data_IF_852656962008
#
_entry.id   IF_852656962008
#
_cell.length_a   1.000
_cell.length_b   1.000
_cell.length_c   1.000
_cell.angle_alpha   90.00
_cell.angle_beta   90.00
_cell.angle_gamma   90.00
#
_symmetry.space_group_name_H-M   'P 1'
#
loop_
_entity.id
_entity.type
_entity.pdbx_description
1 polymer ?
#
# COMPACT_ATOMS: atom_id res chain seq x y z
N UNK A 1 -13.95 61.22 45.40
CA UNK A 1 -13.40 61.04 47.01
C UNK A 1 -13.00 59.61 47.51
N UNK A 2 -11.77 59.42 48.16
CA UNK A 2 -11.06 59.52 49.23
C UNK A 2 -11.27 58.71 50.19
N UNK A 3 -10.26 57.98 50.80
CA UNK A 3 -9.38 57.58 50.96
C UNK A 3 -8.86 55.74 51.22
N UNK A 4 -8.16 55.14 50.68
CA UNK A 4 -6.87 54.84 51.39
C UNK A 4 -6.02 54.64 52.46
N UNK A 5 -6.18 53.24 52.49
CA UNK A 5 -5.00 52.65 53.94
C UNK A 5 -5.18 52.03 54.82
N UNK A 6 -4.87 51.09 55.23
CA UNK A 6 -3.45 50.82 55.48
C UNK A 6 -3.26 49.36 55.99
N UNK A 7 -1.86 48.66 55.98
CA UNK A 7 -1.11 47.76 56.50
C UNK A 7 -1.06 46.52 57.45
N UNK A 8 -0.82 45.63 58.08
CA UNK A 8 0.68 45.10 57.41
C UNK A 8 0.56 44.15 58.21
N UNK A 9 1.05 42.79 57.69
CA UNK A 9 2.50 41.80 58.32
C UNK A 9 2.29 41.06 59.79
N UNK A 10 2.59 40.04 59.82
CA UNK A 10 3.90 39.87 59.52
C UNK A 10 4.24 37.85 60.23
N UNK A 11 4.79 37.09 59.21
CA UNK A 11 5.39 35.95 59.67
C UNK A 11 5.15 34.43 59.83
N UNK A 12 5.68 34.14 58.60
CA UNK A 12 5.99 32.77 58.08
C UNK A 12 6.41 32.16 59.52
N UNK A 13 6.29 30.54 59.54
CA UNK A 13 7.59 29.44 59.63
C UNK A 13 6.79 27.92 59.12
N UNK A 14 7.44 27.56 58.33
CA UNK A 14 7.28 25.93 57.70
C UNK A 14 7.69 25.21 59.15
N UNK A 15 6.57 23.97 58.70
CA UNK A 15 6.76 22.77 59.25
C UNK A 15 6.00 21.81 58.35
N UNK A 16 6.45 21.15 57.42
CA UNK A 16 6.09 19.87 56.54
C UNK A 16 5.07 18.35 57.06
N UNK A 17 4.46 17.93 57.45
CA UNK A 17 4.09 16.57 56.89
C UNK A 17 2.76 16.79 57.02
N UNK A 18 2.29 16.30 55.70
CA UNK A 18 1.42 14.61 55.22
C UNK A 18 0.55 14.07 55.35
N UNK A 19 0.15 13.91 54.42
CA UNK A 19 -0.71 13.14 53.76
C UNK A 19 -2.20 12.15 54.70
N UNK A 20 -3.23 12.39 53.90
CA UNK A 20 -3.69 12.37 52.30
C UNK A 20 -5.54 11.58 52.55
N UNK A 21 -6.27 12.28 51.98
CA UNK A 21 -7.70 11.92 51.62
C UNK A 21 -8.25 12.54 50.63
N UNK A 22 -8.86 11.85 50.03
CA UNK A 22 -10.30 11.43 48.73
C UNK A 22 -9.76 11.88 47.40
N UNK A 23 -10.07 10.74 46.59
CA UNK A 23 -11.14 10.67 45.58
C UNK A 23 -11.28 12.21 44.85
N UNK A 24 -10.98 12.55 43.30
CA UNK A 24 -11.70 13.54 42.29
C UNK A 24 -12.19 13.04 41.69
N UNK A 25 -12.92 13.56 40.93
CA UNK A 25 -13.50 13.77 39.68
C UNK A 25 -12.59 13.82 38.49
N UNK A 26 -13.04 13.45 37.51
CA UNK A 26 -12.45 12.91 36.00
C UNK A 26 -12.75 14.82 35.62
N UNK A 27 -11.77 15.36 35.12
CA UNK A 27 -12.35 17.01 34.55
C UNK A 27 -12.12 16.61 32.84
N UNK A 28 -12.23 17.35 32.28
CA UNK A 28 -11.78 17.82 30.44
C UNK A 28 -10.65 17.49 30.36
N UNK A 29 -10.30 17.40 29.33
CA UNK A 29 -8.72 17.50 29.01
C UNK A 29 -8.44 18.68 27.96
N UNK A 30 -7.14 19.30 28.69
CA UNK A 30 -6.83 20.69 28.42
C UNK A 30 -6.29 20.22 26.41
N UNK A 31 -6.16 21.44 25.63
CA UNK A 31 -5.70 21.28 24.52
C UNK A 31 -4.75 21.95 23.83
N UNK A 32 -3.13 22.05 25.39
CA UNK A 32 -2.02 22.47 24.71
C UNK A 32 -1.05 21.42 26.22
N UNK A 33 -0.41 20.06 25.27
CA UNK A 33 0.93 20.34 26.07
C UNK A 33 1.21 18.90 24.49
N UNK A 34 2.48 19.89 23.76
CA UNK A 34 3.64 18.78 23.15
C UNK A 34 3.03 17.54 22.59
N UNK A 35 3.35 17.22 21.05
CA UNK A 35 4.02 16.43 20.43
C UNK A 35 4.93 15.73 21.00
N UNK A 36 4.92 14.56 20.88
CA UNK A 36 6.48 13.98 21.45
C UNK A 36 7.49 13.91 20.61
N UNK A 37 8.34 14.29 20.55
CA UNK A 37 9.65 14.90 19.31
C UNK A 37 10.33 13.69 18.97
N UNK A 38 9.89 12.08 19.15
CA UNK A 38 10.20 11.23 18.71
C UNK A 38 9.00 10.59 18.24
N UNK A 39 8.98 9.88 16.92
CA UNK A 39 7.93 8.80 16.89
C UNK A 39 8.37 7.61 17.46
N UNK A 40 7.71 6.66 18.28
CA UNK A 40 8.00 5.94 18.73
C UNK A 40 8.38 4.83 17.83
N UNK A 41 10.29 4.84 18.38
CA UNK A 41 11.54 3.67 17.86
C UNK A 41 11.70 2.53 18.90
N UNK A 42 11.95 1.61 18.74
CA UNK A 42 12.38 0.59 19.82
C UNK A 42 13.31 -0.24 19.58
N UNK A 43 13.87 0.41 18.04
CA UNK A 43 15.20 -0.23 17.51
C UNK A 43 16.01 -0.01 16.32
N UNK A 44 16.44 1.66 16.42
CA UNK A 44 17.20 1.86 15.76
C UNK A 44 18.89 2.16 16.37
N UNK A 45 19.40 1.68 17.54
CA UNK A 45 20.62 1.52 18.20
C UNK A 45 21.16 0.31 18.05
N UNK A 46 20.40 -0.94 17.71
CA UNK A 46 20.73 -2.56 17.77
C UNK A 46 21.49 -2.45 16.17
N UNK A 47 22.75 -2.43 15.71
CA UNK A 47 22.55 -3.50 14.73
C UNK A 47 22.73 -5.02 14.83
N UNK A 48 22.12 -5.53 14.23
CA UNK A 48 21.79 -7.10 14.71
C UNK A 48 22.69 -7.66 15.04
N UNK A 49 22.91 -8.47 16.37
CA UNK A 49 23.83 -9.41 16.68
C UNK A 49 24.51 -10.38 15.66
N UNK A 50 26.11 -10.10 15.27
CA UNK A 50 26.26 -11.50 14.15
C UNK A 50 25.85 -12.87 14.35
N UNK A 51 24.65 -13.48 14.91
CA UNK A 51 24.02 -14.22 15.26
C UNK A 51 22.57 -14.15 15.84
N UNK A 52 21.76 -13.88 15.15
CA UNK A 52 20.24 -13.88 14.88
C UNK A 52 20.20 -14.93 14.67
N UNK A 53 20.47 -15.99 15.46
CA UNK A 53 19.91 -17.35 14.88
C UNK A 53 18.16 -17.75 15.05
N UNK A 54 18.08 -18.15 13.78
CA UNK A 54 16.60 -18.61 13.57
C UNK A 54 16.15 -19.26 14.93
N UNK A 55 14.95 -19.37 14.97
CA UNK A 55 14.27 -19.58 16.54
C UNK A 55 12.94 -20.83 16.03
N UNK A 56 12.10 -21.64 16.84
CA UNK A 56 11.40 -22.56 16.52
C UNK A 56 10.32 -21.38 16.78
N UNK A 57 8.66 -22.28 16.56
CA UNK A 57 8.08 -21.61 17.06
C UNK A 57 7.04 -20.90 18.40
N UNK A 58 8.75 -21.71 18.88
CA UNK A 58 8.59 -21.25 20.79
C UNK A 58 9.47 -19.92 20.95
N UNK A 59 10.33 -19.59 20.21
CA UNK A 59 10.97 -18.83 20.39
C UNK A 59 12.86 -19.35 20.83
N UNK A 60 12.55 -20.80 20.68
CA UNK A 60 13.95 -21.08 21.04
C UNK A 60 14.87 -21.46 20.10
N UNK A 61 16.14 -20.89 20.57
CA UNK A 61 17.22 -21.19 19.42
C UNK A 61 17.08 -22.39 18.76
N UNK A 62 17.54 -21.85 16.83
CA UNK A 62 17.63 -23.62 16.09
C UNK A 62 18.79 -24.22 16.26
N UNK A 63 18.76 -25.17 16.73
CA UNK A 63 20.45 -26.27 16.36
C UNK A 63 20.60 -26.06 15.08
N UNK A 64 22.30 -25.73 15.16
CA UNK A 64 22.94 -25.92 13.53
C UNK A 64 22.41 -26.98 12.32
N UNK A 65 22.21 -28.25 13.18
CA UNK A 65 21.51 -28.85 11.88
C UNK A 65 19.91 -29.06 11.76
N UNK A 66 19.22 -28.01 12.44
CA UNK A 66 18.04 -27.62 11.98
C UNK A 66 17.97 -26.39 10.85
N UNK A 67 18.74 -25.44 11.33
CA UNK A 67 19.47 -24.83 10.33
C UNK A 67 19.89 -24.88 8.89
N UNK A 68 21.15 -26.41 9.31
CA UNK A 68 21.20 -26.37 7.61
C UNK A 68 20.23 -27.36 7.52
N UNK A 69 19.25 -28.23 7.85
CA UNK A 69 17.87 -28.45 7.69
C UNK A 69 16.96 -27.47 6.58
N UNK A 70 16.79 -26.95 7.08
CA UNK A 70 15.77 -25.27 6.28
C UNK A 70 16.84 -24.89 5.18
N UNK A 71 18.10 -24.57 5.10
CA UNK A 71 18.86 -24.36 4.50
C UNK A 71 18.79 -25.50 2.90
N UNK A 72 18.48 -26.81 3.57
CA UNK A 72 18.62 -27.71 2.29
C UNK A 72 17.17 -27.58 2.13
N UNK A 73 16.11 -28.12 2.71
CA UNK A 73 14.90 -27.83 2.43
C UNK A 73 14.32 -26.31 1.39
N UNK A 74 15.11 -25.28 1.89
CA UNK A 74 15.20 -23.96 0.52
C UNK A 74 15.13 -24.29 -0.58
N UNK A 75 16.47 -25.32 -0.40
CA UNK A 75 17.44 -25.06 -2.12
C UNK A 75 16.80 -26.13 -2.40
N UNK A 76 16.07 -27.68 -2.19
CA UNK A 76 15.13 -27.98 -2.77
C UNK A 76 13.93 -27.53 -3.48
N UNK A 77 13.49 -26.79 -2.61
CA UNK A 77 12.05 -25.85 -3.19
C UNK A 77 12.66 -25.07 -4.48
N UNK A 78 13.51 -23.93 -4.50
CA UNK A 78 14.19 -23.40 -5.82
C UNK A 78 14.14 -24.27 -6.23
N UNK A 79 14.69 -25.63 -6.20
CA UNK A 79 14.60 -26.17 -7.59
C UNK A 79 13.36 -26.94 -8.18
N UNK A 80 12.29 -26.82 -7.39
CA UNK A 80 11.05 -27.13 -7.62
C UNK A 80 9.57 -26.49 -8.32
N UNK A 81 10.31 -24.89 -8.39
CA UNK A 81 9.52 -24.08 -8.55
C UNK A 81 9.56 -23.98 -9.99
N UNK A 82 8.73 -24.14 -10.45
CA UNK A 82 8.81 -23.81 -12.34
C UNK A 82 8.81 -22.16 -12.43
N UNK A 83 9.81 -22.02 -13.05
CA UNK A 83 10.12 -20.44 -13.97
C UNK A 83 8.95 -19.99 -14.66
N UNK A 84 8.67 -19.07 -14.46
CA UNK A 84 7.74 -18.76 -15.79
C UNK A 84 9.18 -18.20 -17.35
N UNK A 85 8.06 -19.13 -18.23
CA UNK A 85 8.51 -19.59 -19.53
C UNK A 85 8.62 -18.65 -20.26
N UNK A 86 8.36 -17.16 -20.17
CA UNK A 86 8.43 -15.91 -21.11
C UNK A 86 8.28 -14.38 -19.70
N UNK A 87 9.02 -13.71 -19.85
CA UNK A 87 9.41 -12.83 -19.21
C UNK A 87 9.30 -11.29 -19.89
N UNK A 88 9.10 -11.39 -21.19
CA UNK A 88 7.69 -10.31 -21.65
C UNK A 88 6.27 -10.33 -20.90
N UNK A 89 7.18 -9.66 -19.67
CA UNK A 89 5.31 -9.20 -19.27
C UNK A 89 4.60 -8.41 -20.17
N UNK A 90 3.85 -8.95 -21.11
CA UNK A 90 3.16 -8.72 -22.22
C UNK A 90 1.87 -7.87 -21.18
N UNK A 91 2.39 -6.38 -21.28
CA UNK A 91 0.66 -5.66 -21.00
C UNK A 91 -0.02 -6.55 -22.30
N UNK A 92 -1.11 -6.42 -21.35
CA UNK A 92 -2.14 -7.69 -22.29
C UNK A 92 -3.01 -6.72 -23.17
N UNK A 93 -2.65 -7.05 -24.26
CA UNK A 93 -3.01 -5.95 -25.63
C UNK A 93 -3.94 -5.56 -25.98
N UNK A 94 -5.21 -5.98 -24.84
CA UNK A 94 -6.44 -5.48 -25.59
C UNK A 94 -6.64 -4.90 -24.24
N UNK A 95 -5.87 -3.96 -23.34
CA UNK A 95 -6.39 -3.04 -22.14
C UNK A 95 -6.09 -1.55 -23.04
N UNK A 96 -7.21 -1.12 -22.32
CA UNK A 96 -7.61 0.31 -23.08
C UNK A 96 -5.94 1.76 -22.64
N UNK A 97 -5.73 1.82 -23.56
CA UNK A 97 -4.36 2.88 -23.22
C UNK A 97 -5.19 4.06 -24.37
N UNK A 98 -5.45 5.01 -22.92
CA UNK A 98 -5.36 5.40 -21.56
C UNK A 98 -6.35 4.69 -20.86
N UNK A 99 -6.27 4.28 -19.46
CA UNK A 99 -5.31 4.81 -18.72
C UNK A 99 -3.97 4.07 -18.49
N UNK A 100 -4.13 2.80 -18.74
CA UNK A 100 -2.96 2.04 -19.03
C UNK A 100 -1.66 2.33 -19.91
N UNK A 101 -0.56 2.38 -19.15
CA UNK A 101 0.37 2.65 -20.50
C UNK A 101 1.35 1.71 -21.13
N UNK A 102 2.20 1.47 -21.83
CA UNK A 102 2.84 0.23 -21.72
C UNK A 102 4.23 0.83 -21.51
N UNK A 103 4.45 0.41 -20.22
CA UNK A 103 6.36 0.49 -19.65
C UNK A 103 6.73 -0.72 -19.79
N UNK A 104 7.47 -1.23 -20.70
CA UNK A 104 7.98 -2.46 -20.97
C UNK A 104 8.75 -3.30 -19.40
N UNK A 105 8.31 -4.65 -18.77
CA UNK A 105 8.19 -5.33 -17.94
C UNK A 105 8.22 -4.58 -16.70
N UNK A 106 7.03 -3.67 -16.79
CA UNK A 106 6.48 -3.53 -15.55
C UNK A 106 5.19 -3.34 -15.48
N UNK A 107 4.35 -4.31 -14.68
CA UNK A 107 2.74 -4.79 -14.63
C UNK A 107 2.12 -3.76 -14.28
N UNK A 108 0.49 -3.60 -14.31
CA UNK A 108 0.18 -2.76 -13.86
C UNK A 108 0.28 -1.27 -13.69
N UNK A 109 0.98 -0.55 -14.84
CA UNK A 109 1.46 0.78 -15.13
C UNK A 109 0.62 1.33 -15.95
N UNK A 110 -0.15 2.46 -15.12
CA UNK A 110 -1.19 3.68 -15.62
C UNK A 110 -1.01 4.79 -15.24
N UNK A 111 -1.55 5.54 -15.56
CA UNK A 111 -1.58 7.13 -15.05
C UNK A 111 -3.10 7.11 -14.21
N UNK A 112 -2.66 7.93 -12.89
CA UNK A 112 -4.43 8.43 -12.52
C UNK A 112 -4.38 9.80 -13.03
N UNK A 113 -4.07 10.28 -13.75
CA UNK A 113 -4.47 11.47 -14.24
C UNK A 113 -5.96 11.71 -14.91
N UNK A 114 -6.74 12.80 -15.54
CA UNK A 114 -7.56 13.01 -16.18
C UNK A 114 -9.13 12.55 -15.89
N UNK A 115 -8.80 12.20 -14.74
CA UNK A 115 -10.44 12.01 -14.09
C UNK A 115 -11.06 13.01 -13.80
N UNK A 116 -12.04 13.39 -14.56
CA UNK A 116 -13.31 14.52 -13.48
C UNK A 116 -13.26 14.59 -12.20
N UNK A 117 -12.80 16.26 -11.44
CA UNK A 117 -12.64 16.32 -10.28
C UNK A 117 -13.35 17.49 -9.55
N UNK A 118 -13.64 17.84 -8.33
CA UNK A 118 -13.82 19.07 -7.80
C UNK A 118 -13.03 20.25 -8.06
N UNK A 119 -13.79 21.34 -8.75
CA UNK A 119 -13.11 22.83 -8.65
C UNK A 119 -11.83 22.77 -7.43
N UNK A 120 -10.97 23.35 -7.28
CA UNK A 120 -10.15 23.90 -6.60
C UNK A 120 -10.95 24.93 -5.59
N UNK A 121 -10.80 24.71 -4.57
CA UNK A 121 -11.44 25.64 -3.43
C UNK A 121 -11.59 27.72 -3.93
N UNK A 122 -10.49 27.62 -4.32
CA UNK A 122 -10.16 29.51 -4.76
C UNK A 122 -11.01 29.45 -6.32
N UNK A 123 -11.14 28.68 -7.15
CA UNK A 123 -12.04 28.62 -8.06
C UNK A 123 -13.21 28.54 -8.18
N UNK A 124 -13.67 29.52 -9.63
CA UNK A 124 -14.94 30.10 -9.78
C UNK A 124 -15.55 28.48 -10.64
N UNK A 125 -16.99 28.15 -10.90
CA UNK A 125 -17.47 27.10 -11.97
C UNK A 125 -16.80 26.86 -12.80
N UNK A 126 -16.50 25.50 -13.59
CA UNK A 126 -16.13 25.32 -14.65
C UNK A 126 -16.95 26.29 -16.12
N UNK A 127 -16.51 26.86 -16.56
CA UNK A 127 -17.14 27.28 -17.92
C UNK A 127 -18.07 25.86 -18.39
N UNK A 128 -19.31 25.78 -19.23
CA UNK A 128 -19.82 24.50 -20.11
C UNK A 128 -18.87 24.05 -21.18
N UNK A 129 -17.89 24.41 -21.38
CA UNK A 129 -16.92 23.48 -22.72
C UNK A 129 -15.99 23.43 -21.92
N UNK A 130 -15.77 23.04 -20.20
CA UNK A 130 -14.27 22.79 -19.64
C UNK A 130 -14.80 22.19 -18.78
N UNK A 131 -14.11 21.11 -18.36
CA UNK A 131 -13.88 20.46 -16.83
C UNK A 131 -12.53 20.26 -15.96
N UNK A 132 -12.68 20.45 -14.66
CA UNK A 132 -11.88 20.28 -14.06
C UNK A 132 -11.57 18.71 -13.91
N UNK A 133 -10.34 18.14 -14.02
CA UNK A 133 -9.54 17.15 -13.98
C UNK A 133 -8.38 16.69 -12.67
N UNK A 134 -8.18 15.55 -12.44
CA UNK A 134 -6.96 15.44 -12.15
C UNK A 134 -6.04 15.72 -12.57
N UNK A 135 -5.04 16.41 -12.41
CA UNK A 135 -3.16 16.66 -13.18
C UNK A 135 -3.11 15.34 -14.50
N UNK A 136 -3.09 15.65 -15.37
CA UNK A 136 -2.07 14.32 -16.13
C UNK A 136 -0.25 14.55 -15.82
N UNK A 137 -0.18 13.40 -16.71
CA UNK A 137 1.28 13.22 -16.64
C UNK A 137 2.13 13.78 -15.19
N UNK A 138 1.55 13.73 -14.16
CA UNK A 138 1.90 14.06 -13.17
C UNK A 138 2.13 12.28 -11.91
N UNK A 139 0.84 11.52 -12.13
CA UNK A 139 1.04 10.50 -10.71
C UNK A 139 0.69 9.37 -12.03
N UNK A 140 1.75 8.56 -11.39
CA UNK A 140 1.57 7.06 -12.41
C UNK A 140 1.85 5.80 -10.96
N UNK A 141 1.37 4.79 -10.68
CA UNK A 141 1.47 3.63 -10.16
C UNK A 141 1.67 2.32 -10.70
N UNK A 142 1.95 1.59 -10.61
CA UNK A 142 2.55 0.16 -11.34
C UNK A 142 2.50 -1.08 -10.02
N UNK A 143 2.51 -2.19 -10.05
CA UNK A 143 3.25 -3.28 -9.52
C UNK A 143 4.42 -3.07 -9.20
N UNK A 144 5.24 -4.17 -8.95
CA UNK A 144 6.57 -4.05 -8.57
C UNK A 144 7.52 -4.36 -10.18
N UNK A 145 8.73 -3.07 -10.20
CA UNK A 145 9.30 -2.92 -11.46
C UNK A 145 10.61 -3.83 -11.60
N UNK A 146 10.61 -4.72 -10.77
CA UNK A 146 11.55 -5.93 -10.68
C UNK A 146 12.19 -6.25 -12.17
N UNK A 147 11.42 -6.31 -13.37
CA UNK A 147 11.88 -6.88 -14.76
C UNK A 147 11.68 -5.68 -15.41
N UNK A 148 11.42 -4.12 -15.14
CA UNK A 148 12.13 -3.31 -15.39
C UNK A 148 13.01 -3.68 -17.10
N UNK A 149 12.87 -2.96 -18.00
CA UNK A 149 13.93 -3.15 -19.20
C UNK A 149 14.50 -1.97 -19.36
N UNK A 150 15.91 -1.56 -20.57
CA UNK A 150 16.08 -0.55 -20.71
C UNK A 150 15.16 0.17 -21.29
N UNK A 151 14.39 -0.22 -22.66
CA UNK A 151 13.86 0.08 -22.75
C UNK A 151 12.29 0.91 -22.06
N UNK A 152 11.95 -0.07 -21.73
CA UNK A 152 11.01 0.69 -20.22
C UNK A 152 11.37 1.97 -19.16
N UNK A 153 12.75 1.72 -19.24
CA UNK A 153 13.41 3.12 -18.23
C UNK A 153 13.54 3.85 -19.15
N UNK A 154 13.95 4.09 -20.07
CA UNK A 154 14.35 4.75 -21.39
C UNK A 154 12.84 5.78 -21.27
N UNK A 155 11.60 4.88 -21.97
CA UNK A 155 10.69 5.01 -21.70
C UNK A 155 9.60 5.93 -20.67
N UNK A 156 10.01 5.52 -19.64
CA UNK A 156 10.06 6.34 -17.59
C UNK A 156 10.17 7.41 -18.33
N UNK A 157 11.80 8.23 -18.52
CA UNK A 157 12.44 8.97 -17.92
C UNK A 157 12.59 9.73 -18.92
N UNK A 158 12.48 9.56 -20.31
CA UNK A 158 12.56 10.43 -21.32
C UNK A 158 11.06 10.72 -22.28
N UNK A 159 10.15 9.82 -22.08
CA UNK A 159 8.90 10.18 -22.75
C UNK A 159 7.99 10.60 -21.74
N UNK A 160 7.47 9.80 -20.11
CA UNK A 160 7.05 10.76 -19.28
C UNK A 160 7.32 11.36 -18.50
N UNK A 161 9.29 11.48 -18.42
CA UNK A 161 9.70 12.28 -17.68
C UNK A 161 9.88 12.04 -15.92
N UNK A 162 9.48 11.12 -15.96
CA UNK A 162 9.77 10.24 -14.25
C UNK A 162 10.99 9.98 -13.73
N UNK A 163 11.05 10.40 -12.52
CA UNK A 163 12.87 10.72 -12.67
C UNK A 163 12.52 10.61 -10.68
N UNK A 164 11.57 10.17 -10.02
CA UNK A 164 11.02 9.61 -9.17
C UNK A 164 10.54 8.54 -8.58
N UNK A 165 10.54 7.10 -8.26
CA UNK A 165 10.15 6.26 -8.14
C UNK A 165 9.84 5.56 -6.90
N UNK A 166 8.46 5.67 -6.04
CA UNK A 166 8.57 5.27 -4.30
C UNK A 166 8.10 3.58 -4.28
N UNK A 167 9.10 3.00 -3.53
CA UNK A 167 8.43 1.78 -3.01
C UNK A 167 8.02 1.62 -1.70
N UNK A 168 6.65 1.21 -1.86
CA UNK A 168 6.12 1.10 -0.84
C UNK A 168 6.20 -0.13 0.26
N UNK A 169 6.71 -1.49 -0.40
CA UNK A 169 7.35 -2.51 -0.07
C UNK A 169 8.15 -2.62 1.11
N UNK A 170 7.95 -3.58 2.23
CA UNK A 170 8.70 -3.85 3.37
C UNK A 170 10.44 -4.45 2.56
N UNK A 171 11.42 -4.31 3.62
CA UNK A 171 12.46 -4.65 3.33
C UNK A 171 11.99 -6.84 2.99
N UNK A 172 11.58 -7.37 3.71
CA UNK A 172 11.06 -8.79 3.82
C UNK A 172 10.54 -8.97 2.33
N UNK A 173 9.63 -8.43 2.05
CA UNK A 173 8.63 -8.86 0.55
C UNK A 173 9.97 -8.79 -0.40
N UNK A 174 10.81 -7.35 -0.61
CA UNK A 174 11.81 -6.71 -1.11
C UNK A 174 12.86 -8.07 -1.64
N UNK A 175 13.48 -8.63 -0.36
CA UNK A 175 14.49 -9.77 -0.29
C UNK A 175 13.86 -10.91 -1.01
N UNK A 176 12.30 -11.22 -0.26
CA UNK A 176 11.44 -13.02 -0.99
C UNK A 176 11.92 -12.37 -2.38
N UNK A 177 11.77 -11.39 -2.95
CA UNK A 177 11.39 -11.42 -4.42
C UNK A 177 12.76 -11.20 -5.22
N UNK A 178 14.19 -10.93 -4.16
CA UNK A 178 14.62 -10.29 -4.66
C UNK A 178 15.82 -12.61 -4.92
N UNK A 179 15.27 -13.22 -3.72
CA UNK A 179 15.73 -14.02 -3.60
C UNK A 179 14.91 -15.27 -4.80
N UNK A 180 14.01 -15.25 -5.21
CA UNK A 180 13.36 -15.43 -6.55
C UNK A 180 13.57 -15.51 -7.81
N UNK A 181 14.45 -14.00 -7.71
CA UNK A 181 15.28 -13.88 -8.73
C UNK A 181 16.51 -14.12 -9.25
N UNK A 182 17.12 -14.20 -7.76
CA UNK A 182 18.34 -14.67 -7.60
C UNK A 182 18.51 -15.86 -8.09
N UNK A 183 17.38 -17.19 -7.48
CA UNK A 183 17.74 -18.46 -7.44
C UNK A 183 17.09 -19.02 -8.97
N UNK A 184 16.32 -17.88 -9.98
CA UNK A 184 16.06 -18.35 -11.03
C UNK A 184 17.34 -18.95 -11.91
N UNK A 185 18.52 -18.54 -11.91
CA UNK A 185 19.47 -18.83 -12.60
C UNK A 185 19.94 -17.98 -13.73
N UNK A 186 18.35 -17.10 -13.89
CA UNK A 186 18.69 -15.74 -14.64
C UNK A 186 19.64 -14.63 -14.71
N UNK A 187 20.41 -13.97 -14.71
CA UNK A 187 21.15 -12.83 -14.24
C UNK A 187 19.87 -11.70 -14.39
N UNK A 188 19.63 -11.60 -13.16
CA UNK A 188 18.38 -10.86 -12.47
C UNK A 188 18.54 -9.30 -13.72
N UNK A 189 17.26 -8.86 -14.18
CA UNK A 189 17.51 -7.85 -14.91
C UNK A 189 18.40 -6.85 -15.07
N UNK A 190 18.43 -6.37 -15.93
CA UNK A 190 20.31 -5.42 -15.51
C UNK A 190 19.86 -4.04 -15.23
N UNK A 191 18.62 -3.79 -14.48
CA UNK A 191 18.04 -2.62 -14.06
C UNK A 191 17.96 -2.90 -12.48
N UNK A 192 17.61 -3.99 -12.03
CA UNK A 192 17.32 -4.77 -10.78
C UNK A 192 18.90 -4.64 -9.90
N UNK A 193 18.88 -4.55 -8.44
CA UNK A 193 19.87 -5.24 -7.56
C UNK A 193 19.59 -6.82 -7.29
N UNK A 194 20.50 -7.69 -7.83
CA UNK A 194 20.53 -8.99 -6.63
C UNK A 194 20.09 -9.40 -5.66
N UNK A 195 20.95 -7.75 -4.56
CA UNK A 195 20.88 -8.04 -3.31
C UNK A 195 19.70 -7.18 -2.99
N UNK A 196 18.96 -6.22 -3.54
CA UNK A 196 17.83 -5.46 -2.84
C UNK A 196 16.47 -5.76 -3.97
N UNK A 197 16.64 -6.81 -4.85
CA UNK A 197 15.48 -7.30 -5.67
C UNK A 197 14.52 -6.03 -6.34
N UNK A 198 15.11 -4.51 -6.30
CA UNK A 198 14.72 -3.26 -7.03
C UNK A 198 15.66 -2.65 -7.62
N UNK A 199 15.32 -1.36 -8.25
CA UNK A 199 16.27 -0.21 -9.04
C UNK A 199 17.04 0.25 -8.11
N UNK A 200 17.89 -0.14 -8.14
CA UNK A 200 19.02 1.29 -7.22
C UNK A 200 19.60 1.94 -8.17
N UNK A 201 19.86 1.01 -9.33
CA UNK A 201 21.26 1.51 -10.29
C UNK A 201 20.68 2.00 -11.66
N UNK A 202 19.56 3.18 -11.76
CA UNK A 202 18.92 3.10 -13.32
C UNK A 202 19.31 4.86 -13.55
N UNK A 203 19.98 5.05 -14.42
CA UNK A 203 20.28 6.79 -14.75
C UNK A 203 18.80 7.14 -15.51
N UNK A 204 18.75 8.24 -14.74
CA UNK A 204 17.77 9.46 -14.70
C UNK A 204 16.62 9.05 -13.92
N UNK A 205 16.75 7.90 -13.36
CA UNK A 205 15.73 7.08 -12.29
C UNK A 205 16.04 6.74 -10.56
N UNK A 206 15.53 8.12 -9.59
CA UNK A 206 15.76 7.98 -8.22
C UNK A 206 14.84 6.96 -7.37
N UNK A 207 15.21 5.62 -7.36
CA UNK A 207 13.53 5.00 -6.05
C UNK A 207 14.39 5.85 -4.51
N UNK A 208 13.33 5.71 -4.07
CA UNK A 208 12.77 6.26 -2.99
C UNK A 208 12.26 5.10 -2.16
N UNK A 209 12.76 4.36 -1.21
CA UNK A 209 12.21 3.22 0.11
C UNK A 209 11.66 4.06 0.68
N UNK A 210 10.29 4.12 1.14
CA UNK A 210 9.40 4.63 1.65
C UNK A 210 7.99 3.70 2.08
N UNK A 211 8.52 2.60 3.07
CA UNK A 211 7.71 1.36 3.28
C UNK A 211 6.79 1.74 3.85
N UNK A 212 5.31 1.10 3.53
CA UNK A 212 4.71 1.10 4.65
C UNK A 212 4.44 1.21 5.83
N UNK A 213 5.04 -0.74 5.92
CA UNK A 213 5.17 -1.10 7.25
C UNK A 213 6.90 -1.58 6.94
N UNK A 214 7.51 -0.66 8.18
CA UNK A 214 9.07 -0.73 7.82
C UNK A 214 9.95 -2.07 8.14
N UNK A 215 8.95 -3.30 9.10
CA UNK A 215 9.13 -4.84 9.38
C UNK A 215 7.49 -5.11 9.45
N UNK A 216 7.49 -6.29 8.39
CA UNK A 216 6.05 -7.13 8.41
C UNK A 216 6.11 -7.99 9.63
N UNK A 217 5.31 -8.15 10.36
CA UNK A 217 5.18 -9.30 11.26
C UNK A 217 5.06 -11.05 10.17
N UNK A 218 5.60 -11.67 9.71
CA UNK A 218 5.57 -12.50 9.20
C UNK A 218 5.52 -14.14 10.04
N UNK A 219 5.80 -13.55 11.65
CA UNK A 219 5.08 -14.60 12.28
C UNK A 219 3.54 -15.36 12.22
N UNK A 220 3.87 -16.67 12.32
CA UNK A 220 2.81 -17.73 11.94
C UNK A 220 1.27 -17.36 12.22
N UNK A 221 1.18 -16.16 13.03
CA UNK A 221 -0.14 -15.74 13.72
C UNK A 221 -0.47 -14.68 12.92
N UNK A 222 0.19 -13.77 12.70
CA UNK A 222 -0.02 -12.54 11.51
C UNK A 222 -0.11 -12.72 10.20
N UNK A 223 0.38 -13.79 9.47
CA UNK A 223 0.33 -14.80 8.61
C UNK A 223 -1.27 -15.63 8.67
N UNK A 224 -1.23 -16.15 9.34
CA UNK A 224 -2.99 -16.96 9.54
C UNK A 224 -4.19 -15.65 9.90
N UNK A 225 -3.78 -14.56 10.57
CA UNK A 225 -4.94 -13.19 10.40
C UNK A 225 -4.96 -12.64 9.30
N UNK A 226 -3.88 -12.54 8.57
CA UNK A 226 -4.17 -11.93 7.22
C UNK A 226 -4.36 -12.98 6.12
N UNK A 227 -4.60 -14.25 6.13
CA UNK A 227 -5.06 -15.33 5.51
C UNK A 227 -7.07 -15.28 5.78
N UNK A 228 -6.89 -15.25 7.24
CA UNK A 228 -8.47 -14.94 7.28
C UNK A 228 -9.09 -13.69 6.82
N UNK A 229 -8.18 -12.65 6.76
CA UNK A 229 -8.84 -11.39 6.47
C UNK A 229 -9.29 -11.64 4.95
N UNK A 230 -8.11 -12.05 4.12
CA UNK A 230 -7.69 -12.09 2.67
C UNK A 230 -8.67 -13.31 1.78
N UNK A 231 -9.25 -13.98 2.55
CA UNK A 231 -9.64 -15.10 2.13
C UNK A 231 -10.90 -15.05 2.90
N UNK A 232 -11.50 -14.21 3.49
CA UNK A 232 -12.80 -13.76 4.11
C UNK A 232 -14.10 -13.90 2.77
N UNK A 233 -14.78 -14.81 2.83
CA UNK A 233 -16.20 -14.05 2.28
C UNK A 233 -16.61 -12.99 1.84
N UNK A 234 -17.54 -12.68 1.03
CA UNK A 234 -17.43 -10.93 0.82
C UNK A 234 -18.80 -11.03 1.85
N UNK A 235 -18.92 -10.57 3.11
CA UNK A 235 -19.99 -10.19 3.52
C UNK A 235 -21.25 -9.16 2.00
N UNK A 236 -22.07 -9.85 1.93
CA UNK A 236 -22.83 -8.88 1.41
C UNK A 236 -24.02 -8.37 2.28
N UNK A 237 -23.32 -6.90 3.07
CA UNK A 237 -24.74 -5.67 3.39
C UNK A 237 -25.38 -5.72 2.55
N UNK A 238 -26.79 -6.12 3.16
CA UNK A 238 -28.17 -5.88 2.35
C UNK A 238 -28.27 -4.36 2.83
N UNK A 239 -27.66 -3.55 3.70
CA UNK A 239 -27.90 -2.39 3.55
C UNK A 239 -27.54 -1.41 2.78
N UNK A 240 -26.23 -1.99 2.86
CA UNK A 240 -25.06 -0.88 1.80
C UNK A 240 -25.04 -1.40 0.33
N UNK A 241 -25.72 -2.01 -0.57
CA UNK A 241 -26.06 -2.62 -1.44
C UNK A 241 -24.96 -2.78 -2.88
N UNK A 242 -23.75 -2.97 -1.68
CA UNK A 242 -23.16 -3.97 -2.71
C UNK A 242 -22.24 -4.64 -1.96
N UNK A 243 -21.12 -5.91 -2.61
CA UNK A 243 -20.69 -6.57 -2.10
C UNK A 243 -18.94 -6.46 -1.59
N UNK A 244 -18.22 -6.67 -0.19
CA UNK A 244 -17.19 -6.21 -0.01
C UNK A 244 -16.42 -7.21 0.84
N UNK A 245 -15.43 -7.70 1.17
CA UNK A 245 -14.73 -7.92 2.37
C UNK A 245 -14.40 -7.17 3.46
N UNK A 246 -14.74 -7.62 5.07
CA UNK A 246 -14.57 -7.06 5.88
C UNK A 246 -12.77 -7.20 6.64
N UNK A 247 -12.23 -7.90 5.67
CA UNK A 247 -10.97 -8.65 6.00
C UNK A 247 -10.06 -7.34 5.19
N UNK A 248 -10.31 -6.74 3.58
CA UNK A 248 -9.56 -6.62 3.15
C UNK A 248 -10.34 -4.82 3.77
N UNK A 249 -11.39 -4.41 4.33
CA UNK A 249 -11.47 -3.17 4.57
C UNK A 249 -10.22 -2.98 6.07
N UNK A 250 -10.53 -3.64 7.01
CA UNK A 250 -9.46 -3.93 8.12
C UNK A 250 -8.04 -3.82 7.50
N UNK A 251 -7.57 -4.17 6.76
CA UNK A 251 -6.67 -4.46 5.95
C UNK A 251 -6.15 -2.70 5.43
N UNK A 252 -6.63 -2.25 4.77
CA UNK A 252 -6.93 -0.75 3.78
C UNK A 252 -6.64 0.10 5.57
N UNK A 253 -7.51 0.28 6.31
CA UNK A 253 -7.39 0.59 7.11
C UNK A 253 -5.92 0.39 8.30
N UNK A 254 -5.09 -0.58 8.32
CA UNK A 254 -4.39 -0.68 8.90
C UNK A 254 -3.17 0.18 7.70
N UNK A 255 -3.34 -0.41 6.62
CA UNK A 255 -2.62 0.51 5.56
C UNK A 255 -2.53 1.81 5.64
N UNK A 256 -3.75 2.48 5.51
CA UNK A 256 -3.63 3.70 6.26
C UNK A 256 -3.14 4.47 7.25
N UNK A 257 -3.12 3.80 8.04
CA UNK A 257 -3.20 4.40 9.44
C UNK A 257 -1.24 3.82 9.39
N UNK A 258 -0.87 3.02 9.37
CA UNK A 258 0.81 2.68 9.30
C UNK A 258 1.12 3.54 7.71
N UNK A 259 0.81 3.40 6.25
CA UNK A 259 1.50 4.27 5.46
C UNK A 259 1.43 6.06 5.67
N UNK A 260 1.01 6.30 6.79
CA UNK A 260 0.71 7.75 6.70
C UNK A 260 1.91 8.41 6.40
N UNK A 261 3.05 8.03 7.16
CA UNK A 261 4.94 8.33 7.38
C UNK A 261 5.05 8.66 5.48
N UNK A 262 5.05 7.25 5.50
CA UNK A 262 5.38 6.70 3.63
C UNK A 262 4.56 7.99 2.74
N UNK A 263 2.92 7.98 2.89
CA UNK A 263 2.19 9.33 2.10
C UNK A 263 2.27 10.34 2.42
N UNK A 264 2.73 10.96 3.54
CA UNK A 264 3.36 12.06 3.86
C UNK A 264 4.38 13.03 2.88
N UNK A 265 5.26 11.70 2.63
CA UNK A 265 6.74 11.88 1.59
C UNK A 265 6.13 12.28 0.56
N UNK A 266 5.73 11.32 0.14
CA UNK A 266 4.93 11.72 -1.42
C UNK A 266 4.25 13.00 -2.06
N UNK A 267 2.88 13.09 -0.83
CA UNK A 267 2.45 14.31 -0.57
C UNK A 267 3.13 15.65 -0.62
N UNK A 268 4.44 15.68 0.10
CA UNK A 268 5.15 16.72 0.25
C UNK A 268 5.84 16.74 -0.97
N UNK A 269 6.03 15.95 -1.46
CA UNK A 269 6.70 16.17 -3.32
C UNK A 269 5.78 17.01 -3.89
N UNK A 270 4.46 16.22 -4.15
CA UNK A 270 3.49 16.90 -5.00
C UNK A 270 3.20 18.37 -4.56
N UNK A 271 3.49 18.98 -3.34
CA UNK A 271 3.48 20.23 -2.73
C UNK A 271 4.65 21.14 -3.35
N UNK A 272 5.92 20.34 -3.54
CA UNK A 272 6.92 21.25 -3.35
C UNK A 272 7.43 21.48 -4.93
N UNK A 273 7.25 20.03 -5.56
CA UNK A 273 7.67 19.72 -6.95
C UNK A 273 6.11 19.30 -7.94
N UNK A 274 5.07 20.47 -7.91
CA UNK A 274 4.46 20.09 -8.40
C UNK A 274 3.81 19.59 -10.20
N UNK A 275 5.10 19.99 -10.37
CA UNK A 275 5.10 19.56 -12.36
C UNK A 275 6.19 18.35 -12.72
N UNK A 276 7.03 18.11 -11.20
CA UNK A 276 7.58 16.68 -11.09
C UNK A 276 6.85 15.14 -10.96
N UNK A 277 7.07 14.69 -12.46
CA UNK A 277 5.79 13.40 -12.03
C UNK A 277 6.74 11.93 -11.32
N UNK A 278 5.76 11.65 -10.68
CA UNK A 278 6.23 10.47 -10.00
C UNK A 278 5.53 8.68 -10.17
N UNK A 279 5.84 8.26 -9.66
CA UNK A 279 5.23 6.52 -9.77
C UNK A 279 5.48 6.38 -8.21
N UNK A 280 4.58 5.58 -7.95
CA UNK A 280 4.61 4.99 -6.40
C UNK A 280 3.85 3.45 -7.05
N UNK A 281 4.45 2.66 -6.15
CA UNK A 281 4.30 1.40 -6.15
C UNK A 281 4.25 0.36 -4.84
N UNK A 282 3.67 -0.83 -5.08
CA UNK A 282 3.78 -1.81 -3.86
C UNK A 282 4.39 -3.36 -4.52
N UNK A 283 3.99 -4.57 -4.57
CA UNK A 283 3.95 -5.39 -4.81
C UNK A 283 2.95 -5.45 -6.01
N UNK A 284 2.10 -5.67 -5.97
CA UNK A 284 0.64 -6.10 -7.01
C UNK A 284 0.81 -5.06 -7.82
N UNK A 285 0.96 -3.26 -6.88
CA UNK A 285 0.49 -2.54 -7.10
C UNK A 285 -1.19 -2.13 -6.79
N UNK A 286 -1.78 -2.66 -5.80
CA UNK A 286 -3.14 -3.01 -5.72
C UNK A 286 -3.86 -1.82 -3.99
N UNK A 287 -3.29 -2.96 -3.00
CA UNK A 287 -3.88 -2.67 -1.87
C UNK A 287 -2.79 -1.24 -1.31
N UNK A 288 -1.27 -1.09 -0.60
CA UNK A 288 -0.85 0.06 -0.50
C UNK A 288 -0.73 1.12 -1.52
N UNK A 289 -0.76 0.94 -2.99
CA UNK A 289 -1.12 1.91 -3.97
C UNK A 289 -2.09 2.50 -4.27
N UNK A 290 -3.18 1.30 -4.08
CA UNK A 290 -4.68 1.75 -4.07
C UNK A 290 -5.10 2.25 -3.03
N UNK A 291 -4.63 2.44 -1.66
CA UNK A 291 -5.10 3.21 -0.84
C UNK A 291 -4.45 4.62 -0.85
N UNK A 292 -3.12 4.61 -1.72
CA UNK A 292 -2.59 6.38 -1.99
C UNK A 292 -3.65 7.15 -2.81
N UNK A 293 -3.76 6.05 -4.17
CA UNK A 293 -4.29 6.38 -5.15
C UNK A 293 -6.07 7.20 -4.93
N UNK A 294 -6.59 6.33 -4.27
CA UNK A 294 -7.86 7.10 -3.43
C UNK A 294 -7.66 8.16 -2.61
N UNK A 295 -6.99 7.96 -1.74
CA UNK A 295 -6.57 9.52 -1.06
C UNK A 295 -6.34 10.72 -1.91
N UNK A 296 -5.36 10.85 -2.97
CA UNK A 296 -5.17 11.34 -3.79
C UNK A 296 -6.31 11.75 -4.49
N UNK A 297 -7.60 10.83 -5.35
CA UNK A 297 -8.76 11.26 -5.89
C UNK A 297 -9.61 11.58 -5.01
N UNK A 298 -9.67 11.53 -3.95
CA UNK A 298 -10.87 11.77 -2.83
C UNK A 298 -10.22 13.51 -2.05
N UNK A 299 -9.02 14.01 -2.08
CA UNK A 299 -8.55 15.22 -1.80
C UNK A 299 -8.90 16.20 -3.28
N UNK A 300 -9.11 15.80 -4.46
CA UNK A 300 -9.29 16.81 -5.74
C UNK A 300 -10.75 16.71 -6.17
N UNK A 301 -12.03 15.09 -5.52
CA UNK A 301 -12.97 15.07 -5.65
C UNK A 301 -13.57 14.45 -6.46
N UNK A 302 -12.73 13.26 -7.06
CA UNK A 302 -13.19 12.48 -7.80
C UNK A 302 -14.07 11.81 -7.45
N UNK A 303 -15.26 11.26 -8.57
CA UNK A 303 -16.62 10.32 -8.08
C UNK A 303 -15.87 9.00 -7.46
N UNK A 304 -16.82 8.67 -6.33
CA UNK A 304 -16.49 7.46 -5.68
C UNK A 304 -16.83 6.03 -7.24
N UNK A 305 -17.49 6.10 -7.89
CA UNK A 305 -17.04 4.83 -8.32
C UNK A 305 -16.35 4.97 -9.43
N UNK A 306 -16.02 6.53 -9.64
CA UNK A 306 -14.65 5.88 -10.93
C UNK A 306 -13.46 5.97 -9.77
N UNK A 307 -12.95 6.31 -8.23
CA UNK A 307 -12.56 5.98 -7.30
C UNK A 307 -12.12 4.13 -7.42
N UNK A 308 -13.48 3.49 -7.15
CA UNK A 308 -13.37 2.08 -7.20
C UNK A 308 -13.31 1.37 -8.23
N UNK A 309 -13.65 2.15 -9.25
CA UNK A 309 -12.86 1.26 -10.34
C UNK A 309 -12.06 2.01 -11.33
N UNK A 310 -11.16 2.47 -11.17
CA UNK A 310 -9.93 2.59 -11.12
C UNK A 310 -8.66 1.78 -10.39
N UNK A 311 -9.16 1.40 -9.18
CA UNK A 311 -8.70 0.69 -8.33
C UNK A 311 -9.11 -0.41 -8.43
N UNK A 312 -9.93 -0.81 -9.22
CA UNK A 312 -10.51 -2.36 -9.56
C UNK A 312 -9.62 -2.79 -11.36
N UNK A 313 -8.95 -1.82 -11.90
CA UNK A 313 -8.65 -1.90 -12.90
C UNK A 313 -7.28 -2.56 -12.46
N UNK A 314 -6.72 -2.86 -11.52
CA UNK A 314 -5.72 -3.56 -10.90
C UNK A 314 -5.29 -5.41 -11.39
N UNK A 315 -6.63 -5.53 -11.15
CA UNK A 315 -7.22 -7.08 -11.78
C UNK A 315 -6.84 -6.75 -13.68
N UNK A 316 -7.05 -6.47 -14.39
CA UNK A 316 -6.78 -6.77 -15.90
C UNK A 316 -5.36 -6.03 -16.23
N UNK A 317 -4.89 -5.02 -15.21
CA UNK A 317 -3.83 -4.52 -15.14
C UNK A 317 -2.66 -5.53 -15.07
N UNK A 318 -2.94 -6.34 -14.21
CA UNK A 318 -1.69 -7.57 -14.18
C UNK A 318 -1.74 -8.93 -15.01
N UNK A 319 -3.07 -8.53 -15.73
CA UNK A 319 -3.04 -9.77 -16.62
C UNK A 319 -2.52 -11.05 -16.33
N UNK A 320 -1.50 -11.91 -17.03
CA UNK A 320 -1.07 -13.12 -17.02
C UNK A 320 -0.46 -13.01 -15.63
N UNK A 321 -0.39 -12.18 -15.24
CA UNK A 321 0.83 -11.72 -13.71
C UNK A 321 -0.18 -12.92 -12.56
N UNK A 322 -1.66 -12.37 -12.72
CA UNK A 322 -2.73 -12.00 -12.12
C UNK A 322 -2.81 -13.75 -11.90
N UNK A 323 -2.66 -14.53 -12.76
CA UNK A 323 -2.60 -16.35 -12.47
C UNK A 323 -1.52 -17.05 -12.04
N UNK A 324 -0.08 -16.44 -12.46
CA UNK A 324 1.03 -16.70 -11.95
C UNK A 324 0.59 -16.62 -10.16
N UNK A 325 0.20 -15.01 -9.36
CA UNK A 325 0.34 -15.06 -8.38
C UNK A 325 -0.84 -16.01 -7.67
N UNK A 326 -1.78 -16.29 -8.50
CA UNK A 326 -2.92 -16.83 -7.60
C UNK A 326 -2.48 -18.44 -7.29
N UNK A 327 -1.78 -18.91 -8.76
CA UNK A 327 -1.20 -20.15 -8.16
C UNK A 327 0.15 -20.51 -7.62
N UNK A 328 1.09 -19.31 -7.47
CA UNK A 328 1.88 -19.06 -6.37
C UNK A 328 1.34 -19.17 -5.03
N UNK A 329 0.42 -18.74 -4.71
CA UNK A 329 -0.18 -18.51 -3.75
C UNK A 329 -1.48 -20.12 -3.17
N UNK A 330 -1.88 -20.38 -4.13
CA UNK A 330 -2.62 -21.94 -3.95
C UNK A 330 -1.30 -22.81 -3.69
N UNK A 331 -0.34 -22.89 -3.86
CA UNK A 331 0.63 -23.63 -3.50
C UNK A 331 1.28 -23.51 -2.79
N UNK A 332 1.80 -22.25 -1.66
CA UNK A 332 2.78 -21.96 -1.07
C UNK A 332 2.33 -20.96 0.17
N UNK A 333 0.96 -20.62 0.20
CA UNK A 333 0.13 -20.25 1.05
C UNK A 333 0.45 -18.35 1.28
N UNK A 334 0.05 -17.48 1.75
CA UNK A 334 0.58 -15.88 2.21
C UNK A 334 1.69 -16.12 2.87
N UNK A 335 2.63 -15.29 2.02
CA UNK A 335 4.35 -15.03 2.22
C UNK A 335 5.47 -15.97 1.72
N UNK A 336 4.62 -17.59 1.46
CA UNK A 336 5.52 -18.11 0.80
C UNK A 336 6.31 -18.04 0.17
N UNK A 337 7.40 -17.50 -0.09
CA UNK A 337 8.60 -17.77 -0.70
C UNK A 337 9.10 -19.04 -0.84
N UNK A 338 8.55 -19.71 -2.20
CA UNK A 338 8.74 -20.97 -2.26
C UNK A 338 8.86 -21.88 -1.45
N UNK A 339 8.26 -22.24 -0.42
CA UNK A 339 8.25 -23.23 0.76
C UNK A 339 6.81 -23.89 0.77
N UNK A 340 6.80 -25.35 0.60
CA UNK A 340 6.08 -26.79 0.39
C UNK A 340 5.38 -26.12 1.34
N UNK A 341 3.84 -26.82 1.42
CA UNK A 341 2.95 -26.70 2.49
C UNK A 341 3.68 -27.44 3.84
N UNK A 342 3.56 -26.74 4.84
CA UNK A 342 3.93 -27.38 5.79
C UNK A 342 2.85 -28.44 6.42
N UNK A 343 3.58 -29.79 6.35
CA UNK A 343 3.02 -31.09 6.85
C UNK A 343 2.17 -30.64 8.30
N UNK A 344 0.97 -30.64 8.36
CA UNK A 344 0.63 -30.70 9.75
C UNK A 344 0.32 -32.03 9.85
N UNK A 345 1.04 -32.26 11.25
CA UNK A 345 1.33 -33.40 11.82
C UNK A 345 0.05 -34.32 11.99
N UNK A 346 0.26 -35.42 10.92
CA UNK A 346 -1.08 -36.53 10.64
C UNK A 346 -1.26 -37.30 12.22
N UNK A 347 -2.37 -37.39 12.24
CA UNK A 347 -3.04 -38.20 12.72
C UNK A 347 -3.19 -39.40 12.13
N UNK A 348 -2.53 -40.31 11.97
CA UNK A 348 -2.77 -41.53 11.05
C UNK A 348 -4.18 -42.24 11.15
N UNK A 349 -4.94 -42.18 10.39
CA UNK A 349 -6.41 -43.39 9.88
C UNK A 349 -5.93 -43.40 8.59
N UNK A 350 -5.81 -44.31 8.07
CA UNK A 350 -5.69 -44.30 6.58
C UNK A 350 -7.06 -44.95 5.70
N UNK A 351 -7.06 -43.37 4.73
CA UNK A 351 -8.12 -44.03 3.41
C UNK A 351 -7.21 -42.48 2.39
N UNK A 352 -7.19 -42.71 1.08
CA UNK A 352 -6.69 -42.34 0.04
C UNK A 352 -6.62 -40.34 0.33
N UNK A 353 -5.46 -39.88 0.56
CA UNK A 353 -5.11 -38.90 0.84
C UNK A 353 -5.10 -38.13 -0.69
N UNK A 354 -5.81 -37.07 -0.90
CA UNK A 354 -4.81 -35.83 -1.72
C UNK A 354 -4.65 -34.76 -1.09
N UNK A 355 -3.59 -34.86 -1.11
CA UNK A 355 -3.12 -33.21 -0.03
C UNK A 355 -3.58 -32.15 -0.61
N UNK A 356 -4.11 -31.67 -0.42
CA UNK A 356 -5.40 -30.57 -0.31
C UNK A 356 -4.76 -29.22 -0.09
N UNK A 357 -4.16 -28.17 -1.03
CA UNK A 357 -3.06 -26.88 -0.94
C UNK A 357 -3.51 -26.49 0.50
N UNK A 358 -2.90 -25.71 1.12
CA UNK A 358 -3.23 -24.70 2.03
C UNK A 358 -4.02 -23.73 1.89
N UNK A 359 -4.48 -23.01 0.75
CA UNK A 359 -4.77 -22.35 -0.16
C UNK A 359 -5.77 -23.13 -0.99
N UNK A 360 -7.20 -22.67 -1.11
CA UNK A 360 -7.51 -23.16 -2.15
C UNK A 360 -7.60 -22.24 -3.33
N UNK A 361 -7.45 -22.97 -4.77
CA UNK A 361 -7.75 -21.71 -6.01
C UNK A 361 -8.34 -20.27 -5.91
N UNK A 362 -9.61 -20.71 -5.81
CA UNK A 362 -10.14 -19.61 -5.78
C UNK A 362 -9.99 -18.74 -3.94
N UNK A 363 -9.63 -19.20 -3.12
CA UNK A 363 -9.07 -18.39 -2.11
C UNK A 363 -8.52 -17.88 -2.54
N UNK A 364 -7.25 -18.20 -3.01
CA UNK A 364 -6.02 -17.79 -3.99
C UNK A 364 -6.66 -16.52 -4.83
N UNK A 365 -7.28 -16.70 -5.67
CA UNK A 365 -7.80 -15.62 -6.71
C UNK A 365 -8.45 -14.51 -6.04
N UNK A 366 -9.12 -14.66 -4.45
CA UNK A 366 -10.07 -13.77 -3.93
C UNK A 366 -8.63 -12.68 -3.17
N UNK A 367 -7.78 -13.35 -2.83
CA UNK A 367 -6.73 -12.51 -2.18
C UNK A 367 -6.04 -11.64 -3.36
N UNK A 368 -6.08 -11.95 -4.78
CA UNK A 368 -5.47 -11.36 -5.91
C UNK A 368 -6.37 -10.82 -6.43
N UNK A 369 -8.11 -10.23 -6.00
CA UNK A 369 -8.65 -9.91 -6.91
C UNK A 369 -8.79 -8.35 -6.25
N UNK A 370 -8.83 -7.38 -6.68
CA UNK A 370 -9.40 -6.13 -6.67
C UNK A 370 -10.37 -5.35 -6.67
N UNK A 371 -11.94 -6.35 -6.21
CA UNK A 371 -12.80 -5.77 -5.98
C UNK A 371 -13.48 -4.35 -5.75
N UNK A 372 -14.46 -3.65 -6.07
CA UNK A 372 -14.93 -2.00 -6.38
C UNK A 372 -15.21 -1.88 -4.53
N UNK A 373 -16.20 -2.93 -4.60
CA UNK A 373 -16.49 -2.83 -3.28
C UNK A 373 -15.68 -3.09 -2.28
N UNK A 374 -14.68 -3.40 -2.31
CA UNK A 374 -13.57 -3.23 -0.79
C UNK A 374 -13.26 -2.13 -0.92
N UNK A 375 -12.67 -1.17 -1.93
CA UNK A 375 -12.91 0.25 -2.04
C UNK A 375 -13.18 1.39 -1.39
N UNK A 376 -14.78 0.96 -2.35
CA UNK A 376 -16.08 1.95 -1.74
C UNK A 376 -16.31 2.16 -0.09
N UNK A 377 -16.52 0.30 0.42
CA UNK A 377 -16.38 0.22 2.05
C UNK A 377 -14.98 1.25 2.58
N UNK A 378 -14.08 0.85 2.29
CA UNK A 378 -12.38 1.73 3.00
C UNK A 378 -13.26 3.04 2.76
N UNK A 379 -13.32 3.54 1.66
CA UNK A 379 -14.06 4.97 1.24
C UNK A 379 -15.11 5.44 2.60
N UNK A 380 -15.69 4.82 2.35
CA UNK A 380 -17.37 5.30 3.16
C UNK A 380 -17.16 5.25 5.03
N UNK A 381 -16.52 3.61 5.32
CA UNK A 381 -16.23 3.39 6.84
C UNK A 381 -15.27 3.53 7.57
N UNK A 382 -14.08 3.59 6.53
CA UNK A 382 -12.74 3.93 7.12
C UNK A 382 -12.08 5.71 6.94
N UNK A 383 -11.66 6.25 5.58
CA UNK A 383 -11.99 7.73 5.33
C UNK A 383 -12.72 8.07 5.87
N UNK A 384 -13.81 8.37 5.56
CA UNK A 384 -15.38 8.85 5.48
C UNK A 384 -15.75 9.21 7.20
N UNK A 385 -15.93 7.96 7.87
CA UNK A 385 -16.49 7.09 9.33
C UNK A 385 -15.19 7.72 10.09
N UNK A 386 -14.20 6.71 10.16
CA UNK A 386 -13.39 6.86 11.12
C UNK A 386 -12.13 8.06 11.33
N UNK A 387 -11.71 8.19 10.04
CA UNK A 387 -10.87 9.22 9.65
C UNK A 387 -11.59 10.90 9.91
N UNK A 388 -12.58 10.36 9.59
CA UNK A 388 -13.16 12.19 9.44
C UNK A 388 -13.21 12.88 7.64
N UNK A 389 -12.62 12.14 6.81
CA UNK A 389 -12.37 12.20 5.26
C UNK A 389 -11.17 12.61 5.17
N UNK A 390 -10.96 12.63 4.18
CA UNK A 390 -9.54 12.85 3.43
C UNK A 390 -8.61 13.81 3.80
N UNK A 391 -9.29 15.48 4.07
CA UNK A 391 -8.73 16.25 4.34
C UNK A 391 -8.33 16.57 6.62
N UNK A 392 -9.26 15.15 6.93
CA UNK A 392 -8.95 15.23 8.39
C UNK A 392 -7.98 13.99 8.74
N UNK A 393 -7.85 13.42 7.20
CA UNK A 393 -6.54 12.39 7.36
C UNK A 393 -5.22 12.81 7.31
N UNK A 394 -5.26 13.89 6.18
CA UNK A 394 -3.94 14.71 5.49
C UNK A 394 -3.14 15.52 6.81
N UNK A 395 -4.31 15.86 7.64
CA UNK A 395 -3.68 17.09 8.82
C UNK A 395 -3.70 16.34 9.91
N UNK A 396 -4.36 15.35 10.33
CA UNK A 396 -3.72 14.51 12.10
C UNK A 396 -3.07 13.52 11.72
N UNK A 397 -3.07 12.97 10.54
CA UNK A 397 -2.11 11.52 10.42
C UNK A 397 -0.82 12.35 9.67
N UNK A 398 -1.03 12.64 8.65
CA UNK A 398 0.08 13.43 7.84
C UNK A 398 0.64 14.73 8.15
N UNK A 399 0.33 15.14 9.12
CA UNK A 399 1.03 16.58 9.61
C UNK A 399 0.75 17.19 9.10
N UNK A 400 0.03 17.58 7.74
CA UNK A 400 0.17 18.84 6.82
C UNK A 400 -0.86 20.18 7.47
N UNK A 401 -0.53 21.19 7.36
CA UNK A 401 -1.52 22.40 7.22
C UNK A 401 -2.68 22.31 6.45
N UNK A 402 -3.73 22.68 7.08
CA UNK A 402 -5.15 23.00 6.06
C UNK A 402 -4.60 24.03 5.11
N UNK A 403 -3.80 24.81 5.18
CA UNK A 403 -3.65 25.21 3.70
C UNK A 403 -2.57 24.93 2.83
N UNK A 404 -1.84 23.71 3.12
CA UNK A 404 -0.78 23.06 2.42
C UNK A 404 -1.87 21.89 1.96
N UNK A 405 -2.85 21.26 2.40
CA UNK A 405 -4.00 20.52 2.06
C UNK A 405 -4.57 21.73 0.48
N UNK A 406 -5.00 22.46 1.04
CA UNK A 406 -5.59 23.46 0.16
C UNK A 406 -4.70 23.72 -1.53
N UNK A 407 -3.49 23.96 -0.94
CA UNK A 407 -2.66 24.33 -2.48
C UNK A 407 -2.06 22.81 -2.64
N UNK A 408 -2.04 22.09 -2.33
CA UNK A 408 -1.92 20.36 -2.88
C UNK A 408 -3.10 20.11 -3.49
N UNK A 409 -4.44 20.62 -3.41
CA UNK A 409 -5.69 20.25 -4.01
C UNK A 409 -5.57 21.08 -5.67
N UNK A 410 -5.07 21.97 -5.27
CA UNK A 410 -4.82 23.60 -6.36
C UNK A 410 -3.78 22.72 -7.18
N UNK A 411 -2.46 22.22 -7.03
CA UNK A 411 -1.33 21.30 -8.07
C UNK A 411 -2.09 20.27 -8.02
N UNK A 412 -2.64 19.52 -7.64
CA UNK A 412 -3.40 18.34 -8.37
C UNK A 412 -4.37 18.67 -9.23
N UNK A 413 -4.90 19.78 -9.76
CA UNK A 413 -6.20 19.94 -10.18
C UNK A 413 -5.97 20.65 -11.44
N UNK A 414 -6.37 20.71 -12.67
CA UNK A 414 -6.49 21.26 -13.95
C UNK A 414 -7.48 21.37 -14.75
N UNK A 415 -7.68 22.29 -15.60
CA UNK A 415 -8.67 22.76 -16.30
C UNK A 415 -8.59 22.67 -17.81
N UNK A 416 -8.94 21.70 -18.11
CA UNK A 416 -9.31 21.22 -19.53
C UNK A 416 -10.64 21.20 -20.72
N UNK A 417 -10.36 21.11 -21.67
CA UNK A 417 -11.74 21.29 -22.35
C UNK A 417 -11.98 19.88 -22.62
N UNK A 418 -13.69 20.01 -22.71
CA UNK A 418 -14.72 18.88 -22.14
C UNK A 418 -14.55 18.32 -23.66
N UNK A 419 -13.58 17.24 -23.99
CA UNK A 419 -13.15 17.01 -25.36
C UNK A 419 -12.74 15.48 -25.36
N UNK A 420 -12.60 14.70 -26.18
CA UNK A 420 -12.38 13.34 -26.09
C UNK A 420 -10.34 13.23 -26.08
N UNK A 421 -10.06 12.62 -25.13
CA UNK A 421 -8.58 12.76 -24.58
C UNK A 421 -8.09 13.32 -23.67
N UNK A 422 -8.97 14.20 -23.21
CA UNK A 422 -8.42 15.29 -22.64
C UNK A 422 -9.14 14.62 -21.08
N UNK A 423 -10.37 14.31 -21.24
CA UNK A 423 -11.22 13.74 -20.33
C UNK A 423 -11.32 12.57 -19.90
N UNK A 424 -10.90 11.90 -18.93
CA UNK A 424 -10.92 10.37 -18.77
C UNK A 424 -12.29 9.77 -18.52
N UNK A 425 -13.04 8.77 -19.27
CA UNK A 425 -14.37 7.93 -18.63
C UNK A 425 -13.66 6.33 -18.34
N UNK A 426 -14.96 5.83 -17.84
CA UNK A 426 -14.52 4.83 -17.37
C UNK A 426 -14.60 4.16 -18.98
N UNK A 427 -13.77 3.06 -19.15
CA UNK A 427 -14.13 1.93 -20.22
C UNK A 427 -14.06 0.39 -20.09
N UNK A 428 -15.00 -0.04 -20.82
CA UNK A 428 -15.18 -1.16 -20.48
C UNK A 428 -14.02 -2.15 -21.06
N UNK A 429 -13.96 -3.50 -20.59
CA UNK A 429 -12.98 -3.99 -20.82
C UNK A 429 -13.30 -5.50 -20.59
N UNK A 430 -13.31 -6.35 -21.69
CA UNK A 430 -14.02 -7.61 -22.37
C UNK A 430 -13.79 -8.67 -20.75
N UNK A 431 -14.62 -9.85 -20.25
CA UNK A 431 -13.88 -10.33 -19.37
C UNK A 431 -13.87 -9.44 -18.53
N UNK A 432 -14.64 -8.95 -17.82
CA UNK A 432 -14.03 -8.17 -16.70
C UNK A 432 -15.29 -7.21 -16.38
N UNK A 433 -15.36 -7.28 -14.83
CA UNK A 433 -16.41 -5.95 -14.50
C UNK A 433 -15.60 -5.57 -13.13
N UNK A 434 -15.92 -3.99 -12.40
CA UNK A 434 -15.46 -3.47 -11.36
C UNK A 434 -15.71 -4.34 -10.17
N UNK A 435 -16.94 -4.70 -10.30
CA UNK A 435 -17.34 -5.81 -9.01
C UNK A 435 -17.11 -7.15 -8.82
N UNK A 436 -17.43 -7.54 -10.26
CA UNK A 436 -16.84 -9.25 -10.47
C UNK A 436 -15.51 -9.61 -10.58
N UNK A 437 -14.88 -8.36 -10.69
CA UNK A 437 -13.45 -8.46 -11.42
C UNK A 437 -13.31 -9.49 -12.70
N UNK A 438 -11.63 -10.26 -12.70
CA UNK A 438 -11.87 -11.12 -14.11
C UNK A 438 -12.48 -12.51 -13.87
N UNK A 439 -12.81 -12.90 -14.69
CA UNK A 439 -13.41 -14.27 -15.50
C UNK A 439 -12.35 -15.37 -15.18
N UNK A 440 -12.17 -16.30 -14.51
CA UNK A 440 -10.56 -16.81 -14.46
C UNK A 440 -10.63 -18.05 -15.58
#
# INVERSE_FOLDING_TARGET
MAEINTSAATKNNNHNTIDDTTTTTIAAADPESAQPEHPYQPYMDVQPPSAAHLSDANGMPLSEKEVEALEKEERAERAATPEPSDFNIAFPDHLPTPPFLHVQGVPNFRELGGYPCQPPSSSSQAPPSKKYVLKKNLLYRCAHPTHLTPTGATYLTTTLNVHDMYDLRSAPEINRLASTVASSGKSVYPLASPVSGCLDEVPGLKRHFVPVYQTEDYGPVALARKLAWYTAEHSHDHEAGYAYSEGFVRAYRDIATHGAGAYTIMFRHLLDRPNEPLVFHCTAGKDRTGVFGALIMKLVGVDEDVICWEYALTEPGLGGWRKEFIERIAQTGLGGGGGKPQHQQQVVTGEREHSRPAVSREEAARICGSRAGNMRAFLRTVLEGEFGGVVSYLTRMCGLSEAEVARLRENLTELVDDVPGQVMTMVEIDGWTAEGGCVD
#
